data_IF_964211187983
#
_entry.id   IF_964211187983
#
_cell.length_a   1.000
_cell.length_b   1.000
_cell.length_c   1.000
_cell.angle_alpha   90.00
_cell.angle_beta   90.00
_cell.angle_gamma   90.00
#
_symmetry.space_group_name_H-M   'P 1'
#
loop_
_entity.id
_entity.type
_entity.pdbx_description
1 polymer ?
#
# COMPACT_ATOMS: atom_id res chain seq x y z
N UNK A 1 -14.02 17.39 -28.20
CA UNK A 1 -14.41 15.90 -26.84
C UNK A 1 -13.94 17.63 -26.01
N UNK A 2 -15.01 17.58 -24.90
CA UNK A 2 -15.43 18.52 -23.78
C UNK A 2 -14.45 18.17 -22.80
N UNK A 3 -13.88 18.97 -21.97
CA UNK A 3 -13.56 18.87 -20.36
C UNK A 3 -14.50 18.36 -19.93
N UNK A 4 -13.82 16.80 -18.55
CA UNK A 4 -14.40 16.41 -18.32
C UNK A 4 -14.83 17.02 -16.90
N UNK A 5 -16.77 17.01 -16.48
CA UNK A 5 -17.42 17.87 -15.67
C UNK A 5 -16.36 17.92 -14.05
N UNK A 6 -16.26 18.95 -13.61
CA UNK A 6 -15.87 18.89 -12.35
C UNK A 6 -16.36 17.60 -10.94
N UNK A 7 -17.61 17.54 -10.85
CA UNK A 7 -18.53 16.56 -10.53
C UNK A 7 -17.99 15.22 -10.40
N UNK A 8 -17.61 14.89 -12.48
CA UNK A 8 -16.85 13.11 -12.60
C UNK A 8 -15.68 12.82 -12.04
N UNK A 9 -15.01 14.38 -12.11
CA UNK A 9 -13.20 14.22 -11.66
C UNK A 9 -13.43 14.20 -10.13
N UNK A 10 -14.09 14.68 -9.36
CA UNK A 10 -14.06 14.79 -8.01
C UNK A 10 -14.98 12.59 -7.69
N UNK A 11 -15.74 12.38 -8.26
CA UNK A 11 -16.15 11.01 -8.07
C UNK A 11 -15.25 10.20 -8.37
N UNK A 12 -14.19 10.71 -9.69
CA UNK A 12 -13.51 9.69 -10.07
C UNK A 12 -12.00 9.19 -9.06
N UNK A 13 -11.66 10.76 -8.24
CA UNK A 13 -10.55 10.45 -7.34
C UNK A 13 -10.96 10.11 -6.33
N UNK A 14 -12.30 10.13 -5.49
CA UNK A 14 -12.58 9.53 -4.30
C UNK A 14 -12.72 8.00 -4.48
N UNK A 15 -13.67 7.54 -5.76
CA UNK A 15 -14.05 6.17 -5.68
C UNK A 15 -12.30 5.59 -6.16
N UNK A 16 -11.69 5.41 -6.56
CA UNK A 16 -10.73 5.23 -7.17
C UNK A 16 -9.66 5.32 -6.09
N UNK A 17 -9.77 6.43 -5.10
CA UNK A 17 -8.75 6.56 -3.83
C UNK A 17 -8.97 5.45 -2.87
N UNK A 18 -10.60 5.29 -2.58
CA UNK A 18 -10.76 4.28 -1.49
C UNK A 18 -10.59 2.81 -2.44
N UNK A 19 -10.73 2.47 -3.58
CA UNK A 19 -10.89 1.50 -4.14
C UNK A 19 -9.37 0.73 -3.82
N UNK A 20 -8.24 1.92 -3.88
CA UNK A 20 -6.85 1.87 -4.45
C UNK A 20 -6.17 1.62 -2.65
N UNK A 21 -6.90 2.15 -1.47
CA UNK A 21 -6.60 1.97 -0.24
C UNK A 21 -7.15 0.39 0.03
N UNK A 22 -8.40 0.46 -0.30
CA UNK A 22 -8.57 -1.36 0.06
C UNK A 22 -7.91 -2.23 -0.86
N UNK A 23 -6.74 -1.87 -1.95
CA UNK A 23 -5.91 -3.16 -2.27
C UNK A 23 -4.90 -2.68 -1.70
N UNK A 24 -4.74 -1.89 -2.04
CA UNK A 24 -2.88 -1.57 -0.50
C UNK A 24 -3.07 -2.61 0.92
N UNK A 25 -4.14 -2.20 1.18
CA UNK A 25 -4.57 -3.42 2.84
C UNK A 25 -4.51 -4.56 2.67
N UNK A 26 -4.95 -4.90 1.19
CA UNK A 26 -5.25 -6.39 0.51
C UNK A 26 -3.34 -6.78 0.39
N UNK A 27 -2.57 -6.01 -0.26
CA UNK A 27 -1.34 -6.40 -0.81
C UNK A 27 -0.42 -6.30 0.70
N UNK A 28 -0.69 -5.19 1.63
CA UNK A 28 0.04 -5.72 2.97
C UNK A 28 -0.30 -6.62 3.60
N UNK A 29 -1.25 -6.80 4.10
CA UNK A 29 -1.93 -8.15 4.20
C UNK A 29 -1.43 -9.40 3.98
N UNK A 30 -1.65 -9.53 2.33
CA UNK A 30 -0.85 -10.85 1.83
C UNK A 30 0.74 -10.75 1.70
N UNK A 31 1.29 -9.84 2.06
CA UNK A 31 2.86 -9.39 2.61
C UNK A 31 3.19 -10.25 4.01
N UNK A 32 2.23 -9.37 5.04
CA UNK A 32 2.73 -10.38 6.22
C UNK A 32 1.94 -11.55 6.49
N UNK A 33 1.37 -12.10 6.05
CA UNK A 33 0.87 -14.06 5.13
C UNK A 33 1.86 -14.46 4.47
N UNK A 34 2.82 -14.23 3.50
CA UNK A 34 3.76 -14.85 3.07
C UNK A 34 4.31 -15.21 4.19
N UNK A 35 4.77 -14.09 5.30
CA UNK A 35 6.27 -14.12 5.96
C UNK A 35 6.10 -14.86 7.18
N UNK A 36 4.05 -14.96 7.76
CA UNK A 36 3.66 -15.83 8.45
C UNK A 36 3.63 -17.28 8.27
N UNK A 37 4.07 -18.41 8.68
CA UNK A 37 3.84 -19.36 8.06
C UNK A 37 2.20 -19.96 8.01
N UNK A 38 1.51 -18.97 8.61
CA UNK A 38 -0.02 -19.07 8.28
C UNK A 38 -0.29 -20.08 7.12
N UNK A 39 -0.63 -21.34 7.17
CA UNK A 39 -1.19 -21.90 6.06
C UNK A 39 -2.15 -21.82 5.54
N UNK A 40 -2.64 -20.77 4.68
CA UNK A 40 -4.37 -20.43 4.37
C UNK A 40 -4.16 -21.88 3.40
N UNK A 41 -5.53 -22.41 4.36
CA UNK A 41 -6.10 -23.48 4.27
C UNK A 41 -6.61 -23.72 2.52
N UNK A 42 -7.00 -22.17 2.09
CA UNK A 42 -7.62 -22.11 0.64
C UNK A 42 -6.78 -21.14 -0.05
N UNK A 43 -5.20 -20.97 -0.24
CA UNK A 43 -4.28 -20.29 -0.94
C UNK A 43 -3.27 -20.92 -0.96
N UNK A 44 -2.55 -21.82 -1.62
CA UNK A 44 -1.38 -21.82 -1.78
C UNK A 44 -0.25 -21.35 -1.75
N UNK A 45 1.14 -21.08 -0.83
CA UNK A 45 2.34 -20.52 -1.05
C UNK A 45 2.21 -19.51 -2.40
N UNK A 46 2.68 -20.10 -3.25
CA UNK A 46 2.88 -19.51 -4.61
C UNK A 46 1.55 -18.72 -5.31
N UNK A 47 0.56 -18.80 -4.53
CA UNK A 47 -0.71 -18.17 -5.09
C UNK A 47 -0.92 -16.91 -3.84
N UNK A 48 -0.39 -17.06 -3.12
CA UNK A 48 0.16 -15.61 -2.25
C UNK A 48 0.70 -14.55 -2.30
N UNK A 49 2.06 -15.14 -3.76
CA UNK A 49 2.74 -14.30 -4.39
C UNK A 49 2.28 -13.57 -5.02
N UNK A 50 1.76 -14.45 -5.97
CA UNK A 50 1.42 -13.78 -7.43
C UNK A 50 0.45 -13.11 -6.91
N UNK A 51 -0.64 -13.02 -6.08
CA UNK A 51 -1.65 -12.55 -6.04
C UNK A 51 -1.07 -10.85 -5.21
N UNK A 52 -0.27 -11.34 -4.48
CA UNK A 52 -0.09 -10.06 -3.47
C UNK A 52 0.75 -8.95 -4.90
N UNK A 53 1.56 -9.62 -6.14
CA UNK A 53 2.05 -9.25 -7.02
C UNK A 53 1.23 -8.37 -8.04
N UNK A 54 0.40 -9.26 -8.17
CA UNK A 54 -1.06 -8.79 -9.40
C UNK A 54 -1.48 -7.85 -8.80
N UNK A 55 -1.89 -7.16 -7.29
CA UNK A 55 -2.56 -6.62 -6.26
C UNK A 55 -1.46 -4.91 -6.23
N UNK A 56 -0.32 -5.89 -6.66
CA UNK A 56 0.58 -4.02 -6.20
C UNK A 56 0.81 -3.75 -8.22
N UNK A 57 0.57 -4.40 -9.12
CA UNK A 57 0.58 -3.99 -9.82
C UNK A 57 -0.66 -3.12 -10.87
N UNK A 58 -1.84 -3.56 -9.92
CA UNK A 58 -3.12 -2.85 -10.43
C UNK A 58 -3.41 -1.65 -9.42
N UNK A 59 -2.63 -1.96 -8.08
CA UNK A 59 -2.56 -0.32 -7.37
C UNK A 59 -1.96 0.68 -7.92
N UNK A 60 -0.59 0.11 -9.18
CA UNK A 60 0.25 0.91 -9.96
C UNK A 60 -0.62 2.12 -10.88
N UNK A 61 -1.68 1.17 -11.31
CA UNK A 61 -2.76 1.84 -12.38
C UNK A 61 -3.79 2.63 -11.54
N UNK A 62 -4.03 2.00 -10.29
CA UNK A 62 -5.42 3.25 -9.81
C UNK A 62 -4.58 4.32 -8.92
N UNK A 63 -3.34 4.39 -9.10
CA UNK A 63 -2.31 5.44 -8.30
C UNK A 63 -2.62 6.72 -9.07
N UNK A 64 -2.00 6.92 -10.45
CA UNK A 64 -2.13 7.97 -11.43
C UNK A 64 -3.79 7.86 -11.63
N UNK A 65 -4.71 7.24 -11.39
CA UNK A 65 -5.94 7.55 -11.54
C UNK A 65 -6.61 8.38 -10.72
N UNK A 66 -6.13 7.96 -9.51
CA UNK A 66 -6.37 8.89 -8.06
C UNK A 66 -5.99 10.19 -8.42
N UNK A 67 -4.84 10.50 -8.51
CA UNK A 67 -3.70 11.66 -8.61
C UNK A 67 -4.27 12.25 -9.81
N UNK A 68 -4.32 11.96 -10.42
CA UNK A 68 -4.65 12.98 -11.79
C UNK A 68 -6.02 13.48 -11.67
N UNK A 69 -6.80 12.39 -11.43
CA UNK A 69 -8.32 13.50 -11.32
C UNK A 69 -8.46 13.78 -10.01
N UNK A 70 -7.95 14.07 -9.07
CA UNK A 70 -7.32 14.80 -7.88
C UNK A 70 -7.25 16.70 -8.72
N UNK A 71 -5.62 16.15 -9.20
CA UNK A 71 -5.10 17.19 -9.54
C UNK A 71 -5.86 18.06 -10.49
N UNK A 72 -6.69 17.35 -11.62
CA UNK A 72 -7.17 18.16 -12.58
C UNK A 72 -8.96 18.68 -12.28
N UNK A 73 -8.84 18.38 -11.00
CA UNK A 73 -10.41 19.21 -10.27
C UNK A 73 -10.07 20.99 -10.07
N UNK A 74 -11.04 21.20 -10.68
CA UNK A 74 -10.88 22.20 -10.65
C UNK A 74 -11.27 23.19 -9.00
N UNK A 75 -11.93 22.44 -8.08
CA UNK A 75 -12.34 22.56 -7.12
C UNK A 75 -11.50 22.76 -5.75
N UNK A 76 -10.24 21.82 -5.98
CA UNK A 76 -9.46 21.00 -5.50
C UNK A 76 -8.06 21.86 -5.37
N UNK A 77 -7.84 22.62 -6.54
CA UNK A 77 -6.59 23.26 -6.39
C UNK A 77 -5.37 22.87 -5.50
N UNK A 78 -4.80 21.42 -5.86
CA UNK A 78 -3.76 20.81 -5.12
C UNK A 78 -2.21 21.60 -5.84
N UNK A 79 -2.44 22.36 -7.20
CA UNK A 79 -0.93 22.10 -7.14
C UNK A 79 -0.23 21.34 -7.85
N UNK A 80 0.32 21.40 -8.79
CA UNK A 80 1.94 20.50 -9.54
C UNK A 80 3.28 19.84 -8.06
N UNK A 81 3.21 20.65 -7.88
CA UNK A 81 4.34 20.30 -6.32
C UNK A 81 3.70 19.48 -5.38
N UNK A 82 2.13 19.55 -5.02
CA UNK A 82 1.69 18.28 -4.38
C UNK A 82 1.91 17.37 -4.44
N UNK A 83 2.31 16.55 -5.83
CA UNK A 83 2.78 15.34 -6.43
C UNK A 83 4.27 14.91 -5.67
N UNK A 84 4.73 15.99 -5.26
CA UNK A 84 6.58 15.64 -4.75
C UNK A 84 6.75 16.11 -3.58
N UNK A 85 5.94 17.29 -3.48
CA UNK A 85 6.90 17.92 -2.12
C UNK A 85 5.45 18.10 -1.01
N UNK A 86 5.67 17.49 0.24
CA UNK A 86 4.83 17.23 1.07
C UNK A 86 4.40 18.42 1.77
N UNK A 87 3.12 19.23 1.87
CA UNK A 87 3.06 20.39 2.48
C UNK A 87 3.06 21.42 1.65
N UNK A 88 2.92 21.40 0.67
CA UNK A 88 3.03 22.11 -0.45
C UNK A 88 1.93 22.77 -1.00
N UNK A 89 0.83 21.81 -0.79
CA UNK A 89 -0.64 22.25 -1.51
C UNK A 89 -1.08 23.39 -0.82
N UNK A 90 -2.05 24.37 -1.28
CA UNK A 90 -3.05 24.96 -0.61
C UNK A 90 -4.28 24.50 -0.04
N UNK A 91 -4.47 23.37 -0.44
CA UNK A 91 -6.09 22.52 -0.15
C UNK A 91 -5.34 21.68 1.21
N UNK A 92 -6.22 21.91 1.85
CA UNK A 92 -6.21 21.04 3.58
C UNK A 92 -4.26 20.01 3.40
N UNK A 93 -4.10 21.26 3.31
CA UNK A 93 -2.35 20.53 3.12
C UNK A 93 -1.37 19.43 4.01
N UNK A 94 -2.57 19.19 5.49
CA UNK A 94 -1.67 18.68 6.52
C UNK A 94 -1.88 16.92 5.72
N UNK A 95 -3.79 17.38 5.44
CA UNK A 95 -4.27 15.68 4.27
C UNK A 95 -3.32 14.99 3.65
N UNK A 96 -3.13 16.04 2.24
CA UNK A 96 -2.54 15.79 1.10
C UNK A 96 -1.06 15.91 1.11
N UNK A 97 -0.43 16.24 1.85
CA UNK A 97 0.76 15.68 2.85
C UNK A 97 1.18 14.39 3.02
N UNK A 98 -0.03 14.04 3.67
CA UNK A 98 0.24 12.21 3.97
C UNK A 98 -0.06 12.01 2.56
N UNK A 99 -0.96 12.33 1.65
CA UNK A 99 -1.35 10.95 0.47
C UNK A 99 0.17 11.66 -0.11
N UNK A 100 1.26 12.61 -0.53
CA UNK A 100 2.31 13.02 -0.86
C UNK A 100 3.66 11.93 -0.48
N UNK A 101 3.44 12.17 0.91
CA UNK A 101 4.32 10.84 1.54
C UNK A 101 4.31 9.37 1.23
N UNK A 102 3.01 8.92 1.00
CA UNK A 102 2.71 7.76 1.24
C UNK A 102 2.76 6.94 -0.72
N UNK A 103 3.04 8.32 -1.70
CA UNK A 103 3.29 8.04 -2.81
C UNK A 103 4.96 8.19 -2.76
N UNK A 104 5.85 8.97 -2.29
CA UNK A 104 6.93 8.65 -2.20
C UNK A 104 7.30 7.56 -1.76
N UNK A 105 7.15 6.89 -0.73
CA UNK A 105 7.59 5.60 -0.20
C UNK A 105 6.90 4.35 -1.20
N UNK A 106 5.89 4.74 -1.82
CA UNK A 106 5.49 3.65 -2.77
C UNK A 106 6.47 3.67 -3.66
N UNK A 107 6.93 4.70 -4.03
CA UNK A 107 7.36 5.02 -5.46
C UNK A 107 8.98 4.42 -5.10
N UNK A 108 9.74 4.65 -4.14
CA UNK A 108 10.68 3.99 -3.60
C UNK A 108 10.75 2.14 -3.49
N UNK A 109 9.75 1.94 -2.66
CA UNK A 109 9.29 0.75 -2.94
C UNK A 109 9.33 -0.28 -3.94
N UNK A 110 9.13 0.70 -4.94
CA UNK A 110 8.23 0.17 -6.17
C UNK A 110 9.93 -0.46 -7.27
N UNK A 111 10.68 1.34 -7.45
CA UNK A 111 11.93 1.33 -7.67
C UNK A 111 12.84 0.79 -7.23
N UNK A 112 13.09 0.15 -6.10
CA UNK A 112 13.68 -0.54 -5.07
C UNK A 112 13.41 -2.54 -5.58
N UNK A 113 12.24 -2.23 -5.58
CA UNK A 113 11.99 -3.71 -6.09
C UNK A 113 12.11 -4.15 -7.69
N UNK A 114 11.97 -3.18 -8.62
CA UNK A 114 12.29 -3.41 -9.95
C UNK A 114 14.46 -3.50 -10.06
N UNK A 115 14.97 -2.83 -9.51
CA UNK A 115 16.46 -3.31 -9.40
C UNK A 115 16.92 -3.44 -8.21
N UNK A 116 16.00 -4.67 -8.18
CA UNK A 116 16.32 -6.00 -6.77
C UNK A 116 17.64 -6.66 -7.14
N UNK A 117 17.98 -6.72 -8.46
CA UNK A 117 19.12 -7.52 -8.75
C UNK A 117 20.85 -6.75 -8.44
N UNK A 118 19.90 -5.36 -8.79
CA UNK A 118 21.78 -4.53 -8.59
C UNK A 118 21.60 -4.19 -7.48
N UNK A 119 20.56 -3.46 -6.51
CA UNK A 119 20.84 -3.25 -5.00
C UNK A 119 21.21 -4.45 -4.13
N UNK A 120 20.97 -5.63 -4.08
CA UNK A 120 21.22 -6.30 -3.59
C UNK A 120 19.78 -7.10 -2.41
N UNK A 121 19.95 -8.01 -2.11
CA UNK A 121 18.95 -8.34 -0.94
C UNK A 121 18.93 -6.86 0.34
N UNK A 122 19.31 -6.97 0.73
CA UNK A 122 19.75 -6.71 2.22
C UNK A 122 19.26 -4.79 1.82
N UNK A 123 19.46 -3.99 0.77
CA UNK A 123 19.22 -2.93 0.62
C UNK A 123 17.94 -2.98 0.19
N UNK A 124 17.26 -3.91 -0.34
CA UNK A 124 15.97 -4.08 -1.32
C UNK A 124 15.20 -4.27 -0.39
N UNK A 125 15.27 -4.98 0.91
CA UNK A 125 14.77 -5.44 1.97
C UNK A 125 14.13 -4.53 2.82
N UNK A 126 15.17 -3.10 3.26
CA UNK A 126 14.86 -2.49 4.13
C UNK A 126 13.99 -1.42 3.20
N UNK A 127 14.29 -0.79 2.37
CA UNK A 127 13.19 -0.05 1.37
C UNK A 127 12.12 -0.55 1.72
N UNK A 128 11.62 -2.21 1.17
CA UNK A 128 10.47 -3.12 1.10
C UNK A 128 9.85 -3.17 2.51
N UNK A 129 11.00 -3.28 3.21
CA UNK A 129 9.80 -2.93 4.67
C UNK A 129 9.30 -1.38 4.89
N UNK A 130 10.00 -0.05 4.63
CA UNK A 130 9.07 0.96 4.46
C UNK A 130 7.59 1.02 4.15
N UNK A 131 7.00 -0.33 3.62
CA UNK A 131 5.65 -0.63 2.87
C UNK A 131 5.11 -0.60 4.29
N UNK A 132 5.13 -1.22 5.35
CA UNK A 132 4.39 -0.99 6.53
C UNK A 132 4.28 0.44 7.28
N UNK A 133 5.11 1.82 6.33
CA UNK A 133 4.91 2.89 7.06
C UNK A 133 3.82 3.40 6.09
N UNK A 134 3.98 3.23 4.75
CA UNK A 134 3.02 3.27 3.64
C UNK A 134 1.40 3.47 3.79
N UNK A 135 1.04 2.30 4.48
CA UNK A 135 -0.67 1.87 5.07
C UNK A 135 -0.83 3.00 6.15
N UNK A 136 0.11 3.30 7.33
CA UNK A 136 -0.90 4.33 8.17
C UNK A 136 -0.91 5.65 7.64
N UNK A 137 0.35 5.78 7.12
CA UNK A 137 0.07 7.21 6.22
C UNK A 137 -1.32 7.34 5.13
N UNK A 138 -1.42 5.97 4.26
CA UNK A 138 -2.02 6.16 3.68
C UNK A 138 -3.23 6.43 4.16
N UNK A 139 -3.61 5.61 5.50
CA UNK A 139 -5.00 5.36 6.20
C UNK A 139 -5.67 6.97 6.73
N UNK A 140 -4.08 7.77 7.20
CA UNK A 140 -4.56 8.29 7.49
C UNK A 140 -4.70 10.12 6.97
N UNK A 141 -4.11 9.91 5.80
CA UNK A 141 -4.39 10.19 4.40
C UNK A 141 -6.05 10.38 4.09
N UNK A 142 -6.66 8.84 3.70
CA UNK A 142 -7.99 8.70 3.62
C UNK A 142 -9.05 9.29 5.00
N UNK A 143 -8.66 8.87 5.80
CA UNK A 143 -9.68 9.66 7.17
C UNK A 143 -9.56 10.85 7.21
N UNK A 144 -8.45 11.59 6.58
CA UNK A 144 -8.51 13.27 7.01
C UNK A 144 -9.24 13.87 5.38
N UNK A 145 -8.78 13.42 4.50
CA UNK A 145 -9.12 13.72 3.17
C UNK A 145 -10.67 13.16 2.35
N UNK A 146 -10.63 12.22 2.94
CA UNK A 146 -11.97 11.54 2.78
C UNK A 146 -12.89 11.70 3.39
N UNK A 147 -14.15 12.10 2.50
CA UNK A 147 -15.61 11.83 3.91
C UNK A 147 -16.01 10.30 3.51
N UNK A 148 -15.49 9.23 2.91
CA UNK A 148 -16.95 8.54 2.08
C UNK A 148 -17.19 7.49 3.63
N UNK A 149 -16.56 7.87 4.49
CA UNK A 149 -17.27 7.16 5.72
C UNK A 149 -19.10 6.92 6.30
N UNK A 150 -19.68 8.30 5.77
CA UNK A 150 -20.72 8.34 5.53
C UNK A 150 -21.66 7.51 4.82
N UNK A 151 -20.72 6.59 3.81
CA UNK A 151 -21.49 5.58 3.13
C UNK A 151 -21.53 4.28 3.22
N UNK A 152 -22.48 3.40 3.20
CA UNK A 152 -21.81 2.31 4.06
C UNK A 152 -20.80 1.33 3.34
N UNK A 153 -20.72 1.37 1.63
CA UNK A 153 -19.67 0.97 1.19
C UNK A 153 -18.55 1.48 1.55
N UNK A 154 -18.56 3.27 1.56
CA UNK A 154 -16.85 3.67 1.81
C UNK A 154 -17.06 3.02 3.44
N UNK A 155 -17.67 2.94 4.26
CA UNK A 155 -17.02 2.53 5.94
C UNK A 155 -16.62 0.68 5.67
N UNK A 156 -17.46 0.49 4.79
CA UNK A 156 -17.35 -1.11 5.16
C UNK A 156 -16.32 -1.62 4.80
N UNK A 157 -15.68 -0.66 3.47
CA UNK A 157 -14.07 -0.84 2.62
C UNK A 157 -12.78 0.07 3.45
N UNK A 158 -13.47 0.76 4.01
CA UNK A 158 -12.33 1.31 5.20
C UNK A 158 -11.76 0.74 6.37
N UNK A 159 -12.78 0.38 7.53
CA UNK A 159 -12.90 -0.57 8.23
C UNK A 159 -12.85 -1.98 8.34
N UNK A 160 -13.50 -2.65 6.85
CA UNK A 160 -12.90 -3.96 6.45
C UNK A 160 -11.38 -3.97 6.18
N UNK A 161 -10.88 -2.91 5.79
CA UNK A 161 -9.28 -2.49 5.68
C UNK A 161 -8.05 -2.62 6.68
N UNK A 162 -8.62 -2.12 7.41
CA UNK A 162 -8.47 -1.52 8.64
C UNK A 162 -7.97 -2.95 9.36
N UNK A 163 -9.49 -3.56 9.71
CA UNK A 163 -9.30 -4.96 10.06
C UNK A 163 -8.89 -5.79 9.61
N UNK A 164 -8.32 -6.10 8.27
CA UNK A 164 -7.87 -7.31 7.43
C UNK A 164 -6.58 -6.94 7.96
N UNK A 165 -5.82 -5.61 7.63
CA UNK A 165 -4.68 -5.43 8.39
C UNK A 165 -3.94 -5.58 9.89
N UNK A 166 -4.88 -5.36 10.77
CA UNK A 166 -4.75 -5.40 12.03
C UNK A 166 -4.62 -7.02 12.50
N UNK A 167 -6.12 -7.65 12.22
CA UNK A 167 -5.65 -9.37 12.31
C UNK A 167 -4.75 -9.70 11.93
N UNK A 168 -3.96 -9.11 10.43
CA UNK A 168 -2.84 -10.29 9.87
C UNK A 168 -1.45 -9.79 10.85
N UNK A 169 -1.78 -8.26 11.35
CA UNK A 169 -0.48 -8.23 11.98
C UNK A 169 -0.32 -8.57 13.57
N UNK A 170 -1.48 -8.59 14.10
CA UNK A 170 -1.34 -9.85 15.58
C UNK A 170 -1.35 -10.65 15.16
N UNK A 171 -1.71 -11.53 14.02
CA UNK A 171 -1.34 -13.38 13.70
C UNK A 171 0.00 -13.43 13.79
N UNK A 172 0.52 -12.11 13.44
CA UNK A 172 2.17 -12.00 12.76
C UNK A 172 3.25 -12.37 14.31
N UNK A 173 2.52 -10.83 14.93
CA UNK A 173 3.38 -10.97 16.68
C UNK A 173 3.12 -11.75 17.42
N UNK A 174 1.40 -13.11 17.09
CA UNK A 174 1.67 -14.21 18.06
C UNK A 174 2.40 -15.37 17.56
N UNK A 175 2.57 -15.32 16.20
CA UNK A 175 3.40 -15.88 15.74
C UNK A 175 4.98 -16.34 15.92
N UNK A 176 5.08 -15.18 15.92
CA UNK A 176 6.82 -14.03 16.52
C UNK A 176 6.90 -15.03 17.60
N UNK A 177 6.27 -14.74 18.50
CA UNK A 177 6.43 -15.52 20.33
C UNK A 177 6.11 -16.52 20.15
N UNK A 178 5.49 -16.95 19.34
CA UNK A 178 5.91 -18.63 19.32
C UNK A 178 6.99 -19.26 18.86
N UNK A 179 7.37 -18.54 17.93
CA UNK A 179 8.66 -19.00 17.52
C UNK A 179 8.32 -19.69 16.21
N UNK A 180 7.20 -19.41 15.34
CA UNK A 180 7.06 -20.36 14.20
C UNK A 180 7.39 -19.46 13.25
N UNK A 181 7.92 -18.22 13.28
CA UNK A 181 8.53 -17.10 12.38
C UNK A 181 9.77 -18.05 11.28
N UNK A 182 9.22 -17.64 9.68
CA UNK A 182 10.69 -18.57 8.91
C UNK A 182 12.07 -18.25 9.39
N UNK A 183 12.46 -19.09 10.37
CA UNK A 183 13.77 -19.01 10.29
C UNK A 183 14.58 -19.18 8.77
N UNK A 184 15.15 -18.51 8.12
CA UNK A 184 16.18 -18.22 6.98
C UNK A 184 16.98 -19.90 7.35
N UNK A 185 16.63 -20.73 6.28
CA UNK A 185 17.82 -22.28 6.98
C UNK A 185 19.49 -21.52 6.39
N UNK A 186 19.76 -21.27 7.55
CA UNK A 186 21.09 -21.08 7.78
C UNK A 186 21.91 -22.52 6.67
N UNK A 187 22.70 -21.69 5.72
CA UNK A 187 23.46 -22.79 4.85
C UNK A 187 23.96 -23.69 5.65
N UNK A 188 23.59 -25.09 6.13
CA UNK A 188 24.84 -26.07 6.87
C UNK A 188 26.01 -25.95 6.22
N UNK A 189 27.31 -25.92 6.95
CA UNK A 189 28.34 -25.83 6.06
C UNK A 189 28.52 -27.56 5.87
N UNK A 190 29.00 -27.45 4.54
CA UNK A 190 29.40 -28.73 4.03
C UNK A 190 29.96 -29.19 4.70
N UNK A 191 29.83 -30.52 5.45
CA UNK A 191 30.62 -31.42 6.14
C UNK A 191 31.83 -31.95 5.05
N UNK A 192 32.82 -31.64 4.86
CA UNK A 192 33.90 -32.05 4.27
C UNK A 192 33.80 -33.59 5.11
N UNK A 193 33.24 -34.53 4.31
CA UNK A 193 33.97 -36.10 4.25
C UNK A 193 35.35 -36.01 4.03
N UNK A 194 36.28 -36.59 5.43
CA UNK A 194 37.92 -37.12 4.52
C UNK A 194 37.90 -37.89 3.68
#
# INVERSE_FOLDING_TARGET
>A
MGAPSPALLWFVSRGSGLVLFAVLSAVVTLGIAERTRLRWRVLPGFGVVTLHRTLALFALVLLPLHVLSALLDPYVHLGWWALIVPFSSPYRRAAIALGTLSVDVLLAVIATSLLRTRLGERAWRVVHLSAYLLWPLALAHTLRAGADLSTPLGAVLEWGSVCAVLTAFVARLIAAVRGETRRVPGRRPARIRP
#
